data_IF_354758053378
#
_entry.id   IF_354758053378
#
_cell.length_a   1.000
_cell.length_b   1.000
_cell.length_c   1.000
_cell.angle_alpha   90.00
_cell.angle_beta   90.00
_cell.angle_gamma   90.00
#
_symmetry.space_group_name_H-M   'P 1'
#
loop_
_entity.id
_entity.type
_entity.pdbx_description
1 polymer ?
#
# COMPACT_ATOMS: atom_id res chain seq x y z
N UNK A 1 -13.96 -8.51 -4.58
CA UNK A 1 -12.50 -8.38 -4.74
C UNK A 1 -11.88 -9.41 -3.93
N UNK A 2 -11.16 -10.41 -4.53
CA UNK A 2 -10.48 -11.55 -4.19
C UNK A 2 -9.14 -11.80 -4.74
N UNK A 3 -8.62 -12.21 -3.80
CA UNK A 3 -7.18 -12.96 -4.45
C UNK A 3 -6.72 -14.18 -3.92
N UNK A 4 -6.15 -15.24 -4.05
CA UNK A 4 -5.92 -16.65 -3.32
C UNK A 4 -4.39 -16.77 -3.53
N UNK A 5 -4.32 -17.03 -1.98
CA UNK A 5 -2.80 -17.13 -1.83
C UNK A 5 -2.30 -18.32 -1.81
N UNK A 6 -0.98 -18.85 -1.61
CA UNK A 6 -0.22 -20.46 -1.70
C UNK A 6 -1.14 -21.51 -0.75
N UNK A 7 -1.82 -20.92 0.34
CA UNK A 7 -2.48 -21.82 1.09
C UNK A 7 -3.74 -21.91 0.62
N UNK A 8 -4.18 -21.58 -0.18
CA UNK A 8 -5.47 -21.56 -0.66
C UNK A 8 -6.33 -20.81 -0.34
N UNK A 9 -6.35 -19.90 0.54
CA UNK A 9 -6.99 -19.03 1.73
C UNK A 9 -7.32 -17.66 0.21
N UNK A 10 -8.16 -17.25 0.43
CA UNK A 10 -8.30 -15.65 0.23
C UNK A 10 -8.07 -14.84 1.02
N UNK A 11 -7.28 -13.75 1.17
CA UNK A 11 -6.83 -12.98 1.79
C UNK A 11 -6.98 -11.60 1.76
N UNK A 12 -8.29 -11.25 0.82
CA UNK A 12 -9.54 -10.39 0.74
C UNK A 12 -10.48 -10.64 0.78
N UNK A 13 -11.26 -11.88 1.60
CA UNK A 13 -12.33 -12.23 1.46
C UNK A 13 -12.72 -11.95 2.16
N UNK A 14 -12.77 -10.92 3.34
CA UNK A 14 -13.61 -10.09 4.11
C UNK A 14 -13.89 -8.81 3.53
N UNK A 15 -14.34 -8.67 2.33
CA UNK A 15 -14.95 -8.20 1.60
C UNK A 15 -15.03 -6.32 2.25
N UNK A 16 -14.91 -6.07 3.26
CA UNK A 16 -14.73 -4.63 3.73
C UNK A 16 -13.50 -3.58 3.82
N UNK A 17 -13.48 -2.96 3.35
CA UNK A 17 -14.70 -1.61 3.37
C UNK A 17 -15.18 -1.76 1.18
N UNK A 18 -14.66 -2.99 0.69
CA UNK A 18 -14.50 -3.20 -0.82
C UNK A 18 -14.45 -2.03 -1.52
N UNK A 19 -14.91 -1.34 -2.55
CA UNK A 19 -14.19 -0.12 -3.24
C UNK A 19 -14.45 1.38 -2.39
N UNK A 20 -14.56 1.58 -1.17
CA UNK A 20 -14.32 2.68 -0.76
C UNK A 20 -13.19 3.29 -0.70
N UNK A 21 -13.04 4.72 -0.83
CA UNK A 21 -11.77 5.08 -0.53
C UNK A 21 -11.32 4.90 0.50
N UNK A 22 -9.77 4.95 0.21
CA UNK A 22 -9.22 4.69 1.98
C UNK A 22 -7.99 5.66 1.76
N UNK A 23 -7.00 5.94 0.87
CA UNK A 23 -5.93 6.94 0.72
C UNK A 23 -6.37 7.87 0.45
N UNK A 24 -6.14 9.03 1.24
CA UNK A 24 -6.48 10.74 0.89
C UNK A 24 -5.52 11.19 0.72
N UNK A 25 -5.12 11.80 0.12
CA UNK A 25 -3.82 13.26 0.57
C UNK A 25 -4.43 14.79 -0.32
N UNK A 26 -3.65 15.36 0.24
CA UNK A 26 -3.25 16.76 -0.62
C UNK A 26 -1.97 16.79 -0.95
N UNK A 27 -2.22 16.95 -2.18
CA UNK A 27 0.00 16.97 -2.96
C UNK A 27 -0.02 18.04 -3.06
N UNK A 28 -0.48 19.14 -3.72
CA UNK A 28 0.15 20.50 -3.52
C UNK A 28 -0.76 21.40 -3.78
N UNK A 29 -0.81 23.12 -3.23
CA UNK A 29 -1.96 23.49 -4.18
C UNK A 29 -3.05 23.27 -4.18
N UNK A 30 -3.99 23.12 -5.28
CA UNK A 30 -5.27 22.46 -5.54
C UNK A 30 -5.66 21.28 -6.00
N UNK A 31 -4.34 20.25 -5.62
CA UNK A 31 -4.41 18.99 -6.08
C UNK A 31 -4.89 18.32 -4.64
N UNK A 32 -6.05 16.46 -4.95
CA UNK A 32 -6.05 16.08 -3.65
C UNK A 32 -5.84 14.38 -4.73
N UNK A 33 -5.34 14.13 -4.01
CA UNK A 33 -5.49 12.50 -4.58
C UNK A 33 -6.40 11.99 -3.71
N UNK A 34 -7.02 10.66 -4.51
CA UNK A 34 -7.79 9.31 -3.82
C UNK A 34 -7.64 8.39 -4.41
N UNK A 35 -7.62 7.09 -3.19
CA UNK A 35 -7.19 6.02 -3.41
C UNK A 35 -7.93 4.63 -3.19
N UNK A 36 -8.46 3.95 -3.71
CA UNK A 36 -9.23 2.70 -3.30
C UNK A 36 -8.68 0.96 -3.92
N UNK A 37 -9.10 0.63 -3.44
CA UNK A 37 -8.74 -0.80 -4.51
C UNK A 37 -9.81 -1.79 -5.15
N UNK A 38 -9.82 -1.58 -5.89
CA UNK A 38 -10.71 -2.11 -7.28
C UNK A 38 -10.86 -3.66 -7.52
N UNK A 39 -11.50 -4.10 -7.95
CA UNK A 39 -12.09 -5.69 -8.42
C UNK A 39 -10.74 -5.99 -9.60
N UNK A 40 -10.73 -7.10 -9.74
CA UNK A 40 -10.49 -7.97 -11.39
C UNK A 40 -11.33 -7.36 -12.29
N UNK A 41 -11.20 -7.75 -13.42
CA UNK A 41 -11.76 -7.36 -14.39
C UNK A 41 -11.22 -8.03 -15.90
N UNK A 42 -11.95 -7.72 -17.43
CA UNK A 42 -11.34 -8.32 -18.19
C UNK A 42 -10.00 -7.26 -18.90
N UNK A 43 -9.63 -6.71 -18.08
CA UNK A 43 -8.33 -5.79 -18.38
C UNK A 43 -7.82 -5.95 -17.16
N UNK A 44 -7.96 -6.29 -16.00
CA UNK A 44 -7.11 -6.73 -14.83
C UNK A 44 -7.36 -8.02 -14.15
N UNK A 45 -6.44 -9.00 -14.38
CA UNK A 45 -6.28 -9.91 -13.58
C UNK A 45 -6.74 -9.87 -12.25
N UNK A 46 -5.63 -9.16 -12.07
CA UNK A 46 -6.23 -9.51 -10.19
C UNK A 46 -6.63 -7.85 -9.57
N UNK A 47 -7.43 -7.71 -8.58
CA UNK A 47 -7.54 -6.53 -7.85
C UNK A 47 -6.14 -5.51 -7.67
N UNK A 48 -6.55 -4.53 -8.15
CA UNK A 48 -5.63 -3.51 -7.88
C UNK A 48 -6.05 -1.86 -7.18
N UNK A 49 -4.98 -1.27 -7.16
CA UNK A 49 -5.25 0.70 -6.67
C UNK A 49 -5.68 1.29 -7.75
N UNK A 50 -6.72 2.06 -7.73
CA UNK A 50 -6.95 2.76 -8.65
C UNK A 50 -6.66 4.15 -7.77
N UNK A 51 -6.41 5.25 -8.83
CA UNK A 51 -5.71 6.35 -8.13
C UNK A 51 -6.36 7.49 -8.72
N UNK A 52 -6.46 8.37 -8.38
CA UNK A 52 -7.71 9.40 -8.46
C UNK A 52 -6.99 11.08 -8.25
N UNK A 53 -6.71 11.92 -9.53
CA UNK A 53 -6.06 13.11 -9.03
C UNK A 53 -7.27 14.52 -9.47
N UNK A 54 -7.67 15.28 -8.77
CA UNK A 54 -8.72 15.87 -8.59
C UNK A 54 -8.55 17.43 -8.14
N UNK A 55 -8.72 18.42 -9.22
CA UNK A 55 -8.20 19.89 -8.99
C UNK A 55 -9.50 20.10 -7.97
N UNK A 56 -9.09 20.66 -6.71
CA UNK A 56 -10.27 21.45 -5.77
C UNK A 56 -10.74 22.88 -6.36
N UNK A 57 -10.52 23.43 -7.11
CA UNK A 57 -10.80 24.80 -7.40
C UNK A 57 -12.10 24.85 -8.52
N UNK A 58 -11.87 23.53 -9.13
CA UNK A 58 -13.37 23.28 -9.81
C UNK A 58 -13.61 21.82 -10.09
N UNK A 59 -13.23 21.18 -9.11
CA UNK A 59 -13.76 19.36 -9.22
C UNK A 59 -13.48 18.74 -10.17
N UNK A 60 -12.74 19.12 -11.04
CA UNK A 60 -12.73 18.55 -12.84
C UNK A 60 -11.15 17.52 -12.53
N UNK A 61 -10.99 16.25 -12.86
CA UNK A 61 -10.55 15.25 -13.26
C UNK A 61 -9.20 15.55 -13.84
N UNK A 62 -7.83 15.85 -13.03
CA UNK A 62 -7.10 15.78 -13.56
C UNK A 62 -6.51 14.86 -14.40
N UNK A 63 -6.02 13.65 -14.01
CA UNK A 63 -5.93 12.23 -14.24
C UNK A 63 -6.48 10.83 -13.31
N UNK A 64 -6.35 9.91 -13.93
CA UNK A 64 -7.15 9.03 -12.97
C UNK A 64 -6.39 7.34 -13.88
N UNK A 65 -5.70 6.62 -13.04
CA UNK A 65 -4.62 5.13 -13.17
C UNK A 65 -4.66 4.32 -12.32
N UNK A 66 -3.81 3.20 -12.64
CA UNK A 66 -3.59 2.22 -11.81
C UNK A 66 -2.29 1.87 -11.46
N UNK A 67 -2.64 1.20 -10.20
CA UNK A 67 -1.28 0.36 -9.33
C UNK A 67 -1.77 -0.83 -9.37
N UNK A 68 -1.22 -2.06 -10.40
CA UNK A 68 -1.58 -3.31 -10.98
C UNK A 68 -0.81 -4.23 -11.72
N UNK A 69 -0.79 -5.52 -11.15
CA UNK A 69 -0.30 -6.46 -11.65
C UNK A 69 -0.90 -7.66 -12.62
N UNK A 70 -0.31 -8.85 -13.20
CA UNK A 70 -0.98 -9.85 -14.35
C UNK A 70 -0.76 -10.77 -13.20
N UNK A 71 0.56 -10.74 -11.82
CA UNK A 71 0.47 -11.67 -11.27
C UNK A 71 0.17 -12.20 -9.80
N UNK A 72 0.08 -10.80 -9.22
CA UNK A 72 -0.44 -10.59 -8.17
C UNK A 72 -1.08 -9.28 -7.83
N UNK A 73 -2.03 -8.87 -7.04
CA UNK A 73 -3.05 -8.22 -6.40
C UNK A 73 -2.09 -7.05 -5.45
N UNK A 74 -2.94 -5.55 -5.75
CA UNK A 74 -2.97 -5.12 -4.68
C UNK A 74 -3.84 -4.05 -3.89
N UNK A 75 -4.11 -3.71 -2.89
CA UNK A 75 -5.40 -3.50 -2.30
C UNK A 75 -4.85 -2.43 -1.21
N UNK A 76 -6.12 -1.92 -0.28
CA UNK A 76 -5.77 -1.42 0.94
C UNK A 76 -4.97 0.05 0.99
N UNK A 77 -4.92 1.22 -0.08
CA UNK A 77 -4.37 1.61 -0.24
C UNK A 77 -4.68 2.73 1.37
N UNK A 78 -3.11 3.60 1.56
CA UNK A 78 -3.05 4.66 2.58
C UNK A 78 -2.42 6.09 1.77
N UNK A 79 -2.27 7.06 1.58
CA UNK A 79 -1.45 8.23 1.23
C UNK A 79 -1.12 8.99 2.30
N UNK A 80 -0.19 9.45 2.34
CA UNK A 80 0.36 10.98 2.82
C UNK A 80 1.06 11.61 1.50
N UNK A 81 1.64 13.18 1.48
CA UNK A 81 2.09 14.12 1.36
C UNK A 81 2.96 14.39 1.67
N UNK A 82 4.75 14.65 1.53
CA UNK A 82 5.57 15.00 2.38
C UNK A 82 5.97 16.74 2.00
N UNK A 83 6.83 17.13 2.23
CA UNK A 83 7.07 18.97 1.88
C UNK A 83 7.54 19.02 0.70
N UNK A 84 8.02 17.91 0.06
CA UNK A 84 8.33 18.32 -1.52
C UNK A 84 7.45 18.34 -2.59
N UNK A 85 6.03 17.51 -1.84
CA UNK A 85 4.63 17.66 -2.82
C UNK A 85 5.00 16.23 -3.49
N UNK A 86 5.53 15.05 -2.89
CA UNK A 86 5.83 14.01 -2.80
C UNK A 86 4.72 13.20 -2.12
N UNK A 87 3.89 12.01 -2.93
CA UNK A 87 2.58 10.95 -2.55
C UNK A 87 3.44 9.95 -2.20
N UNK A 88 3.51 9.81 -0.46
CA UNK A 88 3.91 8.43 -0.33
C UNK A 88 2.37 7.52 0.09
N UNK A 89 2.71 6.38 -0.28
CA UNK A 89 1.63 5.39 -0.29
C UNK A 89 2.38 3.58 0.51
N UNK A 90 1.11 3.43 1.58
CA UNK A 90 1.13 1.75 1.83
C UNK A 90 -0.06 0.99 1.63
N UNK A 91 0.51 0.08 1.09
CA UNK A 91 -0.65 -0.90 0.17
C UNK A 91 -0.21 -2.07 0.81
N UNK A 92 -1.39 -3.17 0.58
CA UNK A 92 -1.50 -4.52 0.49
C UNK A 92 -0.59 -5.03 -0.63
N UNK A 93 -0.07 -6.12 -0.88
CA UNK A 93 0.01 -6.91 -1.57
C UNK A 93 0.18 -8.13 -1.94
N UNK A 94 0.13 -9.42 -3.21
CA UNK A 94 0.00 -10.64 -2.34
C UNK A 94 -0.89 -11.55 -3.44
N UNK A 95 -1.06 -12.87 -3.26
CA UNK A 95 -1.53 -13.29 -4.09
C UNK A 95 -1.32 -14.48 -5.24
N UNK A 96 -1.72 -15.71 -5.68
CA UNK A 96 -0.91 -16.80 -6.51
C UNK A 96 0.36 -17.44 -5.79
N UNK A 97 1.98 -17.00 -5.62
CA UNK A 97 2.67 -17.13 -5.33
C UNK A 97 3.10 -16.79 -3.78
N UNK A 98 2.65 -15.70 -3.45
CA UNK A 98 2.91 -14.87 -2.22
C UNK A 98 1.55 -14.68 -1.56
N UNK A 99 1.91 -15.01 -0.09
CA UNK A 99 0.76 -14.42 1.10
C UNK A 99 0.82 -12.94 1.01
N UNK A 100 -0.13 -12.35 1.55
CA UNK A 100 -0.77 -11.02 2.06
C UNK A 100 0.34 -10.20 2.62
N UNK A 101 1.31 -9.20 2.25
CA UNK A 101 2.07 -8.57 2.54
C UNK A 101 1.82 -7.03 2.71
N UNK A 102 2.28 -6.38 3.51
CA UNK A 102 2.17 -4.84 2.88
C UNK A 102 3.13 -4.53 2.90
N UNK A 103 3.64 -3.13 1.93
CA UNK A 103 4.72 -2.32 1.59
C UNK A 103 4.34 -1.21 1.26
N UNK A 104 5.45 -0.41 0.91
CA UNK A 104 5.46 1.27 1.00
C UNK A 104 5.99 1.53 -0.33
N UNK A 105 5.66 2.56 -0.92
CA UNK A 105 6.36 3.42 -1.80
C UNK A 105 5.99 4.81 -2.31
N UNK A 106 6.66 5.46 -2.92
CA UNK A 106 6.82 6.91 -3.56
C UNK A 106 5.71 6.93 -5.04
N UNK A 107 4.44 7.20 -5.08
CA UNK A 107 3.78 7.03 -6.26
C UNK A 107 4.99 8.00 -7.26
N UNK A 108 4.68 7.41 -8.52
CA UNK A 108 5.60 7.68 -9.55
C UNK A 108 6.91 7.01 -10.03
N UNK A 109 7.11 6.49 -8.86
CA UNK A 109 8.44 5.42 -8.94
C UNK A 109 8.16 3.72 -9.87
N UNK A 110 6.95 3.86 -9.61
CA UNK A 110 6.12 2.24 -9.77
C UNK A 110 7.18 1.20 -9.48
N UNK A 111 7.63 1.06 -8.04
CA UNK A 111 8.14 0.57 -7.22
C UNK A 111 7.85 0.71 -6.00
N UNK A 112 7.40 -0.61 -5.19
CA UNK A 112 7.53 -0.62 -3.82
C UNK A 112 8.05 -1.66 -2.76
N UNK A 113 8.55 -1.64 -1.60
CA UNK A 113 9.79 -1.83 -1.05
C UNK A 113 8.72 -2.53 0.25
N UNK A 114 8.85 -3.46 0.70
CA UNK A 114 8.42 -4.26 1.94
C UNK A 114 9.54 -5.09 2.81
N UNK A 115 9.60 -4.45 4.25
CA UNK A 115 10.67 -4.75 5.46
C UNK A 115 10.94 -6.55 5.45
N UNK A 116 9.55 -6.93 5.61
CA UNK A 116 9.20 -8.58 5.57
C UNK A 116 8.22 -9.35 4.42
N UNK A 117 8.56 -10.33 4.31
CA UNK A 117 7.08 -11.46 3.83
C UNK A 117 6.92 -12.34 4.59
N UNK A 118 4.76 -12.54 4.56
CA UNK A 118 4.43 -12.92 5.53
C UNK A 118 4.68 -14.24 4.80
N UNK A 119 4.21 -15.65 5.41
CA UNK A 119 4.51 -16.65 5.04
C UNK A 119 3.18 -18.00 5.14
N UNK A 120 2.23 -17.02 6.14
CA UNK A 120 0.74 -17.69 5.94
C UNK A 120 -0.73 -16.50 5.82
N UNK A 121 -1.69 -16.35 5.69
CA UNK A 121 -2.85 -16.43 5.56
C UNK A 121 -3.31 -16.48 7.36
N UNK A 122 -3.81 -15.39 7.96
CA UNK A 122 -4.40 -15.37 9.06
C UNK A 122 -5.27 -15.97 9.90
N UNK A 123 -5.05 -17.26 10.64
CA UNK A 123 -5.63 -18.28 11.03
C UNK A 123 -6.99 -17.54 11.69
N UNK A 124 -7.96 -16.72 11.26
CA UNK A 124 -9.26 -16.07 11.59
C UNK A 124 -10.56 -16.44 10.51
N UNK A 125 -11.31 -16.35 11.37
CA UNK A 125 -13.04 -16.50 10.54
C UNK A 125 -13.86 -15.14 10.73
N UNK A 126 -14.31 -14.40 9.85
CA UNK A 126 -13.32 -14.31 8.76
C UNK A 126 -12.22 -13.72 8.74
N UNK A 127 -11.25 -13.79 7.74
CA UNK A 127 -10.02 -13.39 7.52
C UNK A 127 -10.23 -12.30 7.43
N UNK A 128 -9.53 -11.66 8.28
CA UNK A 128 -9.03 -9.45 8.19
C UNK A 128 -7.78 -9.73 8.15
N UNK A 129 -7.58 -8.60 6.96
CA UNK A 129 -6.65 -8.10 6.77
C UNK A 129 -6.34 -6.50 6.20
N UNK A 130 -5.16 -6.09 6.03
CA UNK A 130 -5.26 -4.84 5.91
C UNK A 130 -5.51 -3.29 6.88
N UNK A 131 -5.81 -3.99 8.45
CA UNK A 131 -6.03 -3.52 9.19
C UNK A 131 -4.32 -2.93 9.53
N UNK A 132 -4.64 -1.14 10.35
CA UNK A 132 -3.05 -0.25 10.68
C UNK A 132 -2.39 -0.32 9.04
N UNK A 133 -2.71 -0.58 7.92
CA UNK A 133 -1.63 -0.20 6.61
C UNK A 133 -2.36 1.64 6.60
N UNK A 134 -0.82 2.30 6.70
CA UNK A 134 -0.77 3.55 7.17
C UNK A 134 0.55 4.33 6.68
N UNK A 135 0.21 5.65 6.11
CA UNK A 135 1.24 6.15 6.19
C UNK A 135 0.82 7.81 6.51
N UNK A 136 2.00 8.17 7.02
CA UNK A 136 1.79 9.73 7.15
C UNK A 136 3.21 10.51 6.79
N UNK A 137 3.42 11.80 6.56
CA UNK A 137 4.75 12.50 6.62
C UNK A 137 5.31 12.30 7.86
N UNK A 138 6.43 11.95 7.94
CA UNK A 138 7.22 12.36 9.17
C UNK A 138 7.16 13.50 9.41
N UNK A 139 7.25 13.94 11.03
CA UNK A 139 6.56 15.20 11.46
C UNK A 139 8.87 15.81 11.55
N UNK A 140 9.46 14.65 12.24
CA UNK A 140 10.68 15.74 12.62
C UNK A 140 11.58 15.15 11.20
N UNK A 141 11.47 15.20 10.19
CA UNK A 141 11.82 15.41 8.52
C UNK A 141 10.61 15.04 7.84
N UNK A 142 10.12 16.49 7.37
CA UNK A 142 9.10 16.29 6.48
C UNK A 142 9.19 16.26 4.90
N UNK A 143 10.99 15.66 4.65
CA UNK A 143 10.77 15.18 3.44
C UNK A 143 10.69 13.49 3.33
N UNK A 144 10.87 12.93 4.75
CA UNK A 144 10.92 11.50 4.90
C UNK A 144 8.31 11.24 5.17
N UNK A 145 8.49 9.75 4.83
CA UNK A 145 7.23 9.42 5.34
C UNK A 145 7.76 8.38 6.76
N UNK A 146 6.25 7.96 7.25
CA UNK A 146 6.34 7.15 8.43
C UNK A 146 5.21 6.31 7.97
N UNK A 147 5.48 4.67 8.15
CA UNK A 147 4.33 3.68 7.75
C UNK A 147 4.30 3.26 8.72
N UNK A 148 3.29 2.11 9.15
CA UNK A 148 2.86 0.69 9.88
C UNK A 148 1.96 0.22 8.87
N UNK A 149 2.74 -1.62 9.21
CA UNK A 149 2.34 -2.41 8.52
C UNK A 149 2.62 -3.80 9.62
N UNK A 150 1.85 -5.03 8.93
CA UNK A 150 2.74 -6.16 9.49
C UNK A 150 2.85 -7.26 8.23
N UNK A 151 3.62 -8.31 8.87
CA UNK A 151 4.07 -9.43 8.29
C UNK A 151 3.12 -10.47 9.28
N UNK A 152 2.41 -11.89 8.24
CA UNK A 152 1.36 -12.88 9.12
C UNK A 152 2.55 -13.88 8.85
N UNK A 153 2.83 -14.42 10.12
CA UNK A 153 3.24 -15.86 10.55
C UNK A 153 2.89 -17.40 11.15
N UNK A 154 2.85 -17.82 10.40
CA UNK A 154 2.79 -19.85 11.31
C UNK A 154 3.44 -19.42 12.37
N UNK A 155 2.84 -19.66 13.29
CA UNK A 155 3.62 -20.12 14.89
C UNK A 155 4.39 -21.67 14.67
N UNK A 156 5.47 -21.43 15.27
CA UNK A 156 6.22 -22.26 15.50
C UNK A 156 5.61 -24.21 16.46
N UNK A 157 5.72 -24.87 15.78
CA UNK A 157 5.49 -25.86 16.65
C UNK A 157 6.21 -26.22 18.01
N UNK A 158 5.05 -26.37 18.99
CA UNK A 158 4.16 -27.42 18.97
C UNK A 158 3.03 -25.95 19.03
N UNK A 159 3.12 -24.53 19.03
CA UNK A 159 1.79 -24.07 18.89
C UNK A 159 1.23 -23.90 17.21
N UNK A 160 0.11 -23.96 17.35
CA UNK A 160 -0.70 -23.91 16.03
C UNK A 160 -1.48 -22.35 15.80
N UNK A 161 -1.54 -22.17 14.62
CA UNK A 161 -2.21 -20.78 14.31
C UNK A 161 -1.13 -20.12 13.95
N UNK A 162 -1.68 -18.45 13.07
CA UNK A 162 -1.05 -17.74 12.98
C UNK A 162 -0.29 -16.35 14.02
N UNK A 163 0.59 -15.31 14.20
CA UNK A 163 0.83 -14.18 15.10
C UNK A 163 1.37 -13.18 13.80
N UNK A 164 0.64 -12.12 14.29
CA UNK A 164 1.29 -10.36 13.13
C UNK A 164 2.53 -10.62 13.79
N UNK A 165 3.29 -10.16 12.76
CA UNK A 165 4.60 -8.90 12.70
C UNK A 165 4.64 -7.72 12.96
N UNK A 166 4.03 -6.32 13.86
CA UNK A 166 3.70 -5.31 13.29
C UNK A 166 5.35 -4.33 13.12
N UNK A 167 5.18 -3.67 11.82
CA UNK A 167 6.53 -3.12 12.04
C UNK A 167 6.20 -1.48 11.80
N UNK A 168 7.39 -0.47 11.81
CA UNK A 168 7.20 0.67 11.50
C UNK A 168 8.11 1.11 10.48
N UNK A 169 8.06 1.45 9.37
CA UNK A 169 9.16 1.83 8.12
C UNK A 169 9.41 3.49 8.00
N UNK A 170 10.04 3.85 8.11
CA UNK A 170 10.64 4.91 8.09
C UNK A 170 11.28 5.47 6.35
N UNK A 171 10.47 5.61 5.35
CA UNK A 171 11.12 5.83 4.07
C UNK A 171 11.27 7.18 3.47
N UNK A 172 11.70 7.23 2.46
CA UNK A 172 12.12 8.61 1.50
C UNK A 172 12.78 8.28 0.31
N UNK A 173 13.02 9.59 0.07
CA UNK A 173 14.37 9.31 -1.21
C UNK A 173 15.65 8.95 -0.37
N UNK A 174 16.36 8.13 -1.62
CA UNK A 174 17.83 7.53 -0.89
C UNK A 174 18.67 8.94 -0.38
N UNK A 175 18.17 9.96 -1.27
CA UNK A 175 19.38 11.27 -1.29
C UNK A 175 18.95 12.06 0.59
N UNK A 176 18.24 11.67 1.11
CA UNK A 176 17.20 12.51 2.29
C UNK A 176 18.03 11.52 3.31
N UNK A 177 17.11 9.90 2.83
CA UNK A 177 17.83 8.93 4.48
C UNK A 177 19.19 8.25 4.43
N UNK A 178 19.65 8.47 3.09
CA UNK A 178 21.02 8.17 3.66
C UNK A 178 22.26 9.55 3.34
N UNK A 179 21.62 10.73 3.17
CA UNK A 179 22.27 11.90 2.84
C UNK A 179 23.32 11.93 2.22
N UNK A 180 22.51 11.56 0.47
CA UNK A 180 23.05 11.67 -0.55
C UNK A 180 23.15 12.85 -1.18
N UNK A 181 24.84 13.40 -1.32
CA UNK A 181 24.66 14.91 -1.94
C UNK A 181 23.53 14.75 -3.32
N UNK A 182 22.70 15.45 -3.25
CA UNK A 182 22.08 16.07 -4.41
C UNK A 182 23.30 16.45 -5.74
N UNK A 183 23.22 15.97 -6.76
CA UNK A 183 24.22 16.28 -7.63
C UNK A 183 24.02 17.78 -7.69
N UNK A 184 25.09 18.54 -8.41
CA UNK A 184 24.49 20.34 -8.93
C UNK A 184 23.85 19.92 -10.10
N UNK A 185 23.27 20.90 -10.49
CA UNK A 185 22.31 20.73 -11.78
C UNK A 185 23.44 21.65 -12.81
N UNK A 186 23.41 20.27 -13.85
CA UNK A 186 24.00 20.95 -15.25
C UNK A 186 23.63 22.07 -15.63
#
# INVERSE_FOLDING_TARGET
ISSIAPDGKDWLSFGFPGSAVLGVTRRTGNEVWFAWTGSSNSNFKNPQVQVLEINTSNYSVISQWQIWNNDYAFAYPSLATNSNGEVGISLGWGGNTSYGNNAVGILGDFIVWYPELSDAIVASTPIRYGDYFSVARNTPSSLLFDASGYAVFKNTAPATGTRFDPYYIQFGRNSIVNGGSAAPPG
#
